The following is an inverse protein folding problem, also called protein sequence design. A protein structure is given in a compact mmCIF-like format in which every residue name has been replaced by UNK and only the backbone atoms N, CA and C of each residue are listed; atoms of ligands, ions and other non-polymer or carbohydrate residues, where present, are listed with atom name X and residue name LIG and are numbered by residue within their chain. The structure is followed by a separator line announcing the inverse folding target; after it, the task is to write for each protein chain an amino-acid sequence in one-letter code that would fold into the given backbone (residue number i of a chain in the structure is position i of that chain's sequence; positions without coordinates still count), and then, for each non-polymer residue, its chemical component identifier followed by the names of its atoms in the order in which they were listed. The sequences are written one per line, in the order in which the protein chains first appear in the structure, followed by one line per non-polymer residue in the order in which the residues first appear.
data_IF_808246316742
#
_entry.id   IF_808246316742
#
_cell.length_a   1.000
_cell.length_b   1.000
_cell.length_c   1.000
_cell.angle_alpha   90.00
_cell.angle_beta   90.00
_cell.angle_gamma   90.00
#
_symmetry.space_group_name_H-M   'P 1'
#
loop_
_entity.id
_entity.type
_entity.pdbx_description
1 polymer ?
#
# COMPACT_ATOMS: atom_id res chain seq x y z
N UNK A 1 43.48 -52.63 38.70
CA UNK A 1 45.03 -52.06 38.61
C UNK A 1 44.29 -51.35 37.18
N UNK A 2 44.67 -49.43 37.22
CA UNK A 2 45.09 -48.97 36.30
C UNK A 2 44.72 -48.96 34.74
N UNK A 3 43.47 -48.43 34.09
CA UNK A 3 44.38 -47.04 33.58
C UNK A 3 43.11 -46.04 32.94
N UNK A 4 43.46 -44.38 32.83
CA UNK A 4 42.69 -43.44 32.34
C UNK A 4 43.27 -43.18 30.80
N UNK A 5 41.98 -42.63 29.91
CA UNK A 5 42.57 -42.08 28.93
C UNK A 5 41.34 -41.74 28.04
N UNK A 6 40.51 -40.85 27.88
CA UNK A 6 39.74 -39.61 27.42
C UNK A 6 40.24 -39.66 25.86
N UNK A 7 39.89 -38.85 24.37
CA UNK A 7 38.58 -37.73 24.45
C UNK A 7 38.04 -37.95 23.04
N UNK A 8 36.77 -37.61 22.64
CA UNK A 8 36.19 -36.40 21.86
C UNK A 8 35.10 -37.12 21.75
N UNK A 9 33.73 -35.93 22.56
CA UNK A 9 32.68 -35.89 21.19
C UNK A 9 32.51 -34.66 21.75
N UNK A 10 32.50 -33.62 20.77
CA UNK A 10 32.85 -31.96 20.74
C UNK A 10 30.65 -31.89 20.23
N UNK A 11 30.16 -30.85 21.54
CA UNK A 11 29.30 -29.65 21.38
C UNK A 11 28.20 -30.62 21.40
N UNK A 12 27.20 -31.04 21.88
CA UNK A 12 25.68 -30.83 21.94
C UNK A 12 25.17 -29.66 22.85
N UNK A 13 25.02 -28.27 22.25
CA UNK A 13 24.36 -27.45 22.60
C UNK A 13 23.02 -27.68 23.12
N UNK A 14 22.65 -27.53 24.28
CA UNK A 14 21.38 -27.49 24.49
C UNK A 14 20.32 -26.16 23.96
N UNK A 15 19.94 -26.81 22.66
CA UNK A 15 18.67 -25.79 22.76
C UNK A 15 17.51 -26.02 23.49
N UNK A 16 17.36 -25.11 24.48
CA UNK A 16 16.41 -24.52 25.12
C UNK A 16 16.66 -23.48 26.01
N UNK A 17 17.39 -22.38 26.25
CA UNK A 17 16.61 -21.35 26.99
C UNK A 17 17.19 -20.13 26.07
N UNK A 18 16.22 -19.85 25.35
CA UNK A 18 16.03 -18.30 24.78
C UNK A 18 14.87 -17.75 25.66
N UNK A 19 15.21 -17.53 26.99
CA UNK A 19 14.62 -16.73 28.03
C UNK A 19 14.68 -15.00 27.86
N UNK A 20 14.30 -14.53 26.55
CA UNK A 20 14.07 -12.83 26.24
C UNK A 20 13.10 -12.82 27.47
N UNK A 21 13.77 -11.19 27.95
CA UNK A 21 13.87 -10.31 29.01
C UNK A 21 12.18 -10.21 29.44
N UNK A 22 11.98 -10.61 31.67
CA UNK A 22 10.79 -9.96 31.87
C UNK A 22 10.19 -8.69 32.01
N UNK A 23 10.98 -7.73 31.10
CA UNK A 23 10.57 -6.73 31.00
C UNK A 23 10.95 -6.32 29.43
N UNK A 24 9.65 -5.59 28.88
CA UNK A 24 9.28 -5.28 27.25
C UNK A 24 10.75 -5.24 26.62
N UNK A 25 10.45 -4.15 25.48
CA UNK A 25 11.58 -4.09 24.16
C UNK A 25 12.23 -2.84 24.57
N UNK A 26 11.84 -1.79 25.51
CA UNK A 26 12.54 -0.61 26.12
C UNK A 26 13.81 -1.29 26.48
N UNK A 27 15.18 -0.89 26.26
CA UNK A 27 15.88 -1.34 27.24
C UNK A 27 16.35 0.46 27.37
N UNK A 28 16.46 0.81 28.53
CA UNK A 28 16.94 2.11 28.64
C UNK A 28 18.40 1.78 28.20
N UNK A 29 18.56 2.04 27.39
CA UNK A 29 20.41 2.59 26.37
C UNK A 29 20.34 4.18 27.27
N UNK A 30 22.23 4.44 26.79
CA UNK A 30 22.38 5.58 27.03
C UNK A 30 21.72 6.83 26.10
N UNK A 31 21.17 6.22 25.26
CA UNK A 31 20.45 7.31 24.51
C UNK A 31 19.43 8.28 24.91
N UNK A 32 18.82 7.90 26.43
CA UNK A 32 17.65 8.29 27.06
C UNK A 32 16.26 8.27 26.79
N UNK A 33 16.15 7.54 26.03
CA UNK A 33 14.78 6.57 25.89
C UNK A 33 13.43 6.64 26.87
N UNK A 34 13.12 7.23 27.53
CA UNK A 34 11.84 6.88 28.50
C UNK A 34 10.90 5.63 28.36
N UNK A 35 10.86 4.46 29.35
CA UNK A 35 10.32 3.57 29.19
C UNK A 35 9.27 3.58 30.84
N UNK A 36 8.41 2.78 30.53
CA UNK A 36 7.27 2.66 31.76
C UNK A 36 7.75 1.21 32.23
N UNK A 37 7.02 1.26 33.51
CA UNK A 37 7.66 0.46 33.88
C UNK A 37 7.36 -1.15 34.44
N UNK A 38 6.45 -1.22 32.82
CA UNK A 38 6.51 -2.62 32.24
C UNK A 38 7.26 -2.83 31.17
N UNK A 39 8.48 -1.45 30.96
CA UNK A 39 9.23 -2.23 29.90
C UNK A 39 8.93 -1.93 28.32
N UNK A 40 8.36 -1.04 28.40
CA UNK A 40 7.79 -0.38 26.77
C UNK A 40 8.03 0.97 26.72
N UNK A 41 8.00 1.59 25.84
CA UNK A 41 8.55 2.93 25.32
C UNK A 41 7.41 3.78 25.41
N UNK A 42 7.52 4.88 26.47
CA UNK A 42 6.19 5.85 26.55
C UNK A 42 6.57 6.17 25.05
N UNK A 43 4.93 7.13 24.68
CA UNK A 43 4.81 7.15 22.88
C UNK A 43 5.32 8.61 23.04
N UNK A 44 5.56 8.94 24.05
CA UNK A 44 6.45 10.55 23.82
C UNK A 44 7.71 11.06 24.50
N UNK A 45 8.49 10.99 23.45
CA UNK A 45 10.16 10.82 23.75
C UNK A 45 10.85 12.19 23.13
N UNK A 46 11.58 12.67 24.51
CA UNK A 46 12.31 14.53 23.85
C UNK A 46 13.39 14.40 24.18
N UNK A 47 14.37 14.55 22.97
CA UNK A 47 15.49 14.58 23.70
C UNK A 47 15.80 16.33 24.10
N UNK A 48 17.07 16.88 24.32
CA UNK A 48 17.16 18.31 24.27
C UNK A 48 16.85 19.50 23.62
N UNK A 49 16.30 19.58 22.25
CA UNK A 49 15.95 20.03 20.76
C UNK A 49 14.35 19.61 20.12
N UNK A 50 13.90 18.79 20.49
CA UNK A 50 12.48 18.24 19.75
C UNK A 50 11.97 17.19 20.59
N UNK A 51 10.69 17.25 20.85
CA UNK A 51 10.04 15.96 21.36
C UNK A 51 9.16 15.42 20.03
N UNK A 52 8.93 13.81 19.50
CA UNK A 52 8.11 13.37 18.86
C UNK A 52 7.14 12.02 19.79
N UNK A 53 6.76 11.83 18.38
CA UNK A 53 5.62 10.22 19.32
C UNK A 53 6.99 9.16 18.37
N UNK A 54 6.15 7.90 19.44
CA UNK A 54 6.79 6.52 19.08
C UNK A 54 5.94 5.41 19.50
N UNK A 55 5.91 4.08 18.68
CA UNK A 55 4.99 3.37 19.02
C UNK A 55 6.33 2.44 19.96
N UNK A 56 4.80 1.74 20.97
CA UNK A 56 5.25 1.41 22.17
C UNK A 56 6.33 0.32 22.13
N UNK A 57 6.26 -0.69 21.16
CA UNK A 57 6.18 -1.94 20.94
C UNK A 57 7.79 -1.74 20.29
N UNK A 58 7.34 -1.21 19.30
CA UNK A 58 8.85 -1.16 18.45
C UNK A 58 10.05 0.07 18.34
N UNK A 59 9.70 1.34 18.99
CA UNK A 59 10.33 2.68 19.00
C UNK A 59 10.08 3.40 17.50
N UNK A 60 9.10 2.90 16.60
CA UNK A 60 8.86 3.36 15.17
C UNK A 60 8.34 4.84 15.48
N UNK A 61 9.36 5.61 15.14
CA UNK A 61 8.95 6.68 15.29
C UNK A 61 8.02 8.04 14.33
N UNK A 62 6.54 8.56 14.43
CA UNK A 62 5.87 9.12 13.57
C UNK A 62 6.68 10.80 13.67
N UNK A 63 7.01 11.10 12.27
CA UNK A 63 7.68 11.86 12.11
C UNK A 63 7.18 13.42 12.13
N UNK A 64 6.16 12.76 11.64
CA UNK A 64 5.35 14.51 11.47
C UNK A 64 4.48 15.16 12.43
N UNK A 65 4.90 13.67 13.70
CA UNK A 65 4.89 14.50 14.87
C UNK A 65 5.76 15.16 15.77
N UNK A 66 6.87 15.76 15.19
CA UNK A 66 8.06 16.56 15.88
C UNK A 66 7.90 17.75 16.14
N UNK A 67 8.49 18.11 17.27
CA UNK A 67 8.43 19.52 17.63
C UNK A 67 9.47 20.22 17.40
N UNK A 68 9.70 21.10 16.95
CA UNK A 68 10.21 22.54 17.31
C UNK A 68 11.52 22.47 18.28
N UNK A 69 10.41 22.29 19.56
CA UNK A 69 11.38 22.53 20.69
C UNK A 69 11.20 21.26 21.97
N UNK A 70 11.99 20.87 22.49
CA UNK A 70 11.79 20.19 24.11
C UNK A 70 11.07 20.26 24.99
N UNK A 71 10.35 21.47 25.02
CA UNK A 71 9.25 21.98 26.18
C UNK A 71 7.63 22.02 25.39
N UNK A 72 7.22 21.75 24.21
CA UNK A 72 6.31 21.53 23.58
C UNK A 72 5.83 19.84 23.53
N UNK A 73 4.73 19.63 24.22
CA UNK A 73 4.65 17.70 24.08
C UNK A 73 3.85 17.55 22.44
N UNK A 74 4.28 16.98 21.79
CA UNK A 74 3.73 16.68 20.85
C UNK A 74 2.49 15.88 20.77
N UNK A 75 1.45 16.22 19.77
CA UNK A 75 -0.17 15.50 19.30
C UNK A 75 0.39 14.33 18.88
N UNK A 76 0.14 12.83 19.87
CA UNK A 76 0.21 11.90 19.02
C UNK A 76 -1.26 11.41 18.56
N UNK A 77 -0.87 10.41 17.47
CA UNK A 77 -2.10 9.71 16.75
C UNK A 77 -2.89 8.94 17.79
N UNK A 78 -4.53 8.35 17.33
CA UNK A 78 -5.03 7.84 17.63
C UNK A 78 -4.55 6.52 17.83
N UNK A 79 -4.17 6.23 17.15
CA UNK A 79 -3.31 4.73 17.25
C UNK A 79 -2.22 4.52 18.33
N UNK A 80 -1.23 5.35 18.15
CA UNK A 80 -0.17 5.80 19.26
C UNK A 80 -1.12 5.77 20.31
N UNK A 81 -1.85 6.53 21.06
CA UNK A 81 -2.63 6.33 22.17
C UNK A 81 -3.41 5.28 22.86
N UNK A 82 -3.76 4.66 21.33
CA UNK A 82 -4.20 3.31 21.77
C UNK A 82 -3.37 2.18 21.93
N UNK A 83 -2.31 2.05 21.65
CA UNK A 83 -1.30 1.20 21.72
C UNK A 83 -0.74 1.54 23.03
N UNK A 84 -0.62 3.13 23.55
CA UNK A 84 -0.41 3.35 24.82
C UNK A 84 -1.02 2.24 26.14
N UNK A 85 -2.21 2.28 25.70
CA UNK A 85 -3.45 1.50 26.52
C UNK A 85 -3.44 0.28 26.48
N UNK A 86 -2.81 -0.79 25.19
CA UNK A 86 -2.80 -1.85 24.92
C UNK A 86 -1.69 -2.94 25.79
N UNK A 87 -0.68 -1.35 26.20
CA UNK A 87 0.82 -2.19 26.68
C UNK A 87 0.78 -1.77 27.93
N UNK A 88 -0.06 -0.94 28.43
CA UNK A 88 -0.33 -0.37 29.63
C UNK A 88 0.37 -1.25 30.86
N UNK A 89 -0.08 -2.40 30.77
CA UNK A 89 0.06 -3.53 31.30
C UNK A 89 0.55 -4.63 30.86
N UNK A 90 1.93 -4.61 30.42
CA UNK A 90 2.45 -5.48 29.48
C UNK A 90 2.56 -5.95 28.02
N UNK A 91 3.01 -6.89 28.33
CA UNK A 91 2.19 -7.97 26.81
C UNK A 91 1.17 -7.79 26.96
N UNK A 92 0.23 -7.61 25.77
CA UNK A 92 -1.08 -7.95 25.53
C UNK A 92 -1.25 -9.47 25.25
N UNK A 93 -2.79 -9.60 25.45
CA UNK A 93 -2.96 -11.29 25.62
C UNK A 93 -2.88 -11.81 24.61
N UNK A 94 -2.62 -13.09 24.37
CA UNK A 94 -2.26 -14.06 23.37
C UNK A 94 -3.21 -13.91 22.23
N UNK A 95 -3.19 -13.69 21.04
CA UNK A 95 -4.01 -13.25 20.30
C UNK A 95 -5.02 -12.19 19.97
N UNK A 96 -4.46 -10.88 20.83
CA UNK A 96 -4.69 -9.77 20.72
C UNK A 96 -4.47 -9.11 19.75
N UNK A 97 -5.52 -8.49 18.55
CA UNK A 97 -4.84 -7.81 17.41
C UNK A 97 -4.02 -6.28 18.00
N UNK A 98 -3.33 -6.16 17.42
CA UNK A 98 -2.10 -5.32 17.78
C UNK A 98 -1.84 -4.10 16.00
N UNK A 99 -2.73 -3.12 15.99
CA UNK A 99 -2.98 -2.33 15.11
C UNK A 99 -1.48 -1.27 14.46
N UNK A 100 -1.66 -1.62 13.24
CA UNK A 100 -0.62 -0.83 12.28
C UNK A 100 -0.80 0.63 12.47
N UNK A 101 -0.27 1.67 12.96
CA UNK A 101 -0.11 3.25 13.38
C UNK A 101 0.67 3.83 11.92
N UNK A 102 -0.21 4.70 11.42
CA UNK A 102 0.75 5.29 10.50
C UNK A 102 2.07 6.30 10.88
N UNK A 103 3.25 6.49 10.03
CA UNK A 103 4.51 6.68 10.11
C UNK A 103 4.40 8.40 9.80
N UNK A 104 3.63 9.21 10.38
CA UNK A 104 3.73 10.74 9.77
C UNK A 104 2.88 11.03 11.27
N UNK A 105 1.55 10.57 11.66
CA UNK A 105 0.59 11.34 13.03
C UNK A 105 0.71 10.01 13.94
N UNK A 106 0.79 9.09 13.57
CA UNK A 106 0.73 8.11 14.55
C UNK A 106 -0.85 7.56 15.08
N UNK A 107 -1.67 8.07 13.85
CA UNK A 107 -3.20 7.77 13.49
C UNK A 107 -2.91 6.26 12.87
N UNK A 108 -4.31 5.55 12.96
CA UNK A 108 -4.39 4.43 12.52
C UNK A 108 -3.83 4.34 10.46
N UNK A 109 -3.08 3.48 10.14
CA UNK A 109 -3.01 3.14 9.10
C UNK A 109 -4.47 3.07 8.38
N UNK A 110 -4.87 3.24 7.30
CA UNK A 110 -6.21 2.53 6.72
C UNK A 110 -6.54 1.95 6.58
N UNK A 111 -5.42 0.62 6.34
CA UNK A 111 -5.74 -0.79 6.42
C UNK A 111 -5.30 -1.37 7.16
N UNK A 112 -5.56 -2.56 8.33
CA UNK A 112 -5.10 -3.14 8.75
C UNK A 112 -5.21 -4.50 8.37
N UNK A 113 -4.55 -5.55 8.90
CA UNK A 113 -4.11 -6.75 8.96
C UNK A 113 -3.59 -7.55 9.84
N UNK A 114 -4.39 -8.43 9.85
CA UNK A 114 -4.51 -9.47 11.16
C UNK A 114 -3.83 -10.58 10.75
N UNK A 115 -2.57 -10.80 10.98
CA UNK A 115 -1.73 -12.24 10.26
C UNK A 115 -2.17 -13.53 10.53
N UNK A 116 -2.69 -13.49 11.77
CA UNK A 116 -3.21 -14.60 12.34
C UNK A 116 -4.88 -15.16 11.47
N UNK A 117 -5.63 -14.35 11.44
CA UNK A 117 -7.02 -14.59 10.45
C UNK A 117 -6.22 -14.69 9.22
N UNK A 118 -5.18 -14.13 8.30
CA UNK A 118 -4.80 -14.00 6.93
C UNK A 118 -6.16 -13.03 6.60
N UNK A 119 -7.02 -11.83 7.39
CA UNK A 119 -7.69 -10.79 6.68
C UNK A 119 -6.94 -9.05 6.56
N UNK A 120 -7.84 -8.60 6.01
CA UNK A 120 -6.87 -6.98 5.75
C UNK A 120 -8.40 -6.67 6.17
N UNK A 121 -8.01 -5.05 6.45
CA UNK A 121 -9.79 -4.52 6.53
C UNK A 121 -8.63 -2.96 6.66
N UNK A 122 -10.31 -2.15 6.23
CA UNK A 122 -9.79 -0.55 5.90
C UNK A 122 -10.74 -0.31 7.65
N UNK A 123 -9.82 1.00 8.50
CA UNK A 123 -10.57 1.60 9.42
C UNK A 123 -10.42 2.70 8.84
N UNK A 124 -11.47 3.32 9.69
CA UNK A 124 -11.20 4.82 9.95
C UNK A 124 -9.91 5.57 10.75
N UNK A 125 -9.51 6.20 10.22
CA UNK A 125 -7.32 6.68 10.68
C UNK A 125 -7.93 7.42 12.34
N UNK A 126 -8.89 8.09 12.45
CA UNK A 126 -8.83 8.49 13.55
C UNK A 126 -9.50 7.52 14.63
N UNK A 127 -10.29 6.79 14.59
CA UNK A 127 -10.91 5.71 15.39
C UNK A 127 -10.74 4.48 15.47
N UNK A 128 -10.19 3.72 14.37
CA UNK A 128 -9.61 2.43 14.45
C UNK A 128 -11.09 1.67 14.03
N UNK A 129 -12.01 2.37 13.78
CA UNK A 129 -13.42 1.53 13.68
C UNK A 129 -12.94 1.28 12.44
N UNK A 130 -13.33 -0.18 11.68
CA UNK A 130 -14.17 -1.02 10.28
C UNK A 130 -14.77 0.06 9.79
N UNK A 131 -14.75 0.61 8.57
CA UNK A 131 -15.21 1.06 7.36
C UNK A 131 -15.79 -0.26 6.54
N UNK A 132 -16.86 0.08 5.88
CA UNK A 132 -17.29 -0.77 4.94
C UNK A 132 -16.17 -0.23 3.42
N UNK A 133 -15.25 0.39 3.70
CA UNK A 133 -14.15 0.57 2.51
C UNK A 133 -13.61 -0.97 2.30
N UNK A 134 -13.31 -0.60 0.72
CA UNK A 134 -12.36 -1.92 0.54
C UNK A 134 -11.29 -1.58 0.72
N UNK A 135 -10.75 -2.85 0.76
CA UNK A 135 -8.91 -2.72 1.29
C UNK A 135 -7.98 -3.17 -0.12
N UNK A 136 -8.93 -3.25 -0.84
CA UNK A 136 -8.17 -3.11 -2.41
C UNK A 136 -7.69 -1.53 -2.62
N UNK A 137 -8.45 -0.61 -2.41
CA UNK A 137 -8.39 1.10 -2.53
C UNK A 137 -7.92 1.35 -1.12
N UNK A 138 -6.44 2.26 -0.98
CA UNK A 138 -6.11 2.97 0.17
C UNK A 138 -6.28 4.06 0.40
N UNK A 139 -7.24 4.83 -0.55
CA UNK A 139 -7.80 5.81 -0.74
C UNK A 139 -9.59 6.37 -1.34
N UNK A 140 -10.64 6.89 -0.10
CA UNK A 140 -12.21 6.55 -1.52
C UNK A 140 -12.17 7.31 -2.64
N UNK A 141 -11.34 7.96 -2.92
CA UNK A 141 -11.28 9.19 -3.86
C UNK A 141 -10.50 8.49 -5.09
N UNK A 142 -9.63 7.21 -4.98
CA UNK A 142 -9.61 6.71 -6.05
C UNK A 142 -10.58 6.07 -7.21
N UNK A 143 -11.76 5.78 -6.37
CA UNK A 143 -13.12 5.68 -7.37
C UNK A 143 -13.25 6.70 -7.99
N UNK A 144 -13.34 7.80 -7.80
CA UNK A 144 -13.95 9.32 -8.50
C UNK A 144 -13.42 9.17 -9.56
N UNK A 145 -14.46 9.38 -11.11
CA UNK A 145 -13.86 9.69 -12.22
C UNK A 145 -13.20 10.49 -12.38
N UNK A 146 -12.56 11.41 -13.15
CA UNK A 146 -11.79 12.47 -13.32
C UNK A 146 -12.34 13.68 -13.78
N UNK A 147 -11.50 14.68 -12.56
CA UNK A 147 -12.47 15.92 -12.46
C UNK A 147 -11.36 17.16 -13.27
N UNK A 148 -11.63 17.57 -14.57
CA UNK A 148 -10.74 18.44 -15.06
C UNK A 148 -11.03 19.57 -14.88
N UNK A 149 -12.19 20.13 -13.60
CA UNK A 149 -12.49 21.51 -12.97
C UNK A 149 -12.61 22.62 -13.73
N UNK A 150 -12.07 23.65 -13.63
CA UNK A 150 -12.14 24.87 -14.69
C UNK A 150 -11.41 25.93 -14.29
N UNK A 151 -10.89 26.37 -15.83
CA UNK A 151 -10.14 27.41 -15.75
C UNK A 151 -10.15 28.56 -15.12
N UNK A 152 -9.54 29.18 -14.06
CA UNK A 152 -9.32 30.53 -13.41
C UNK A 152 -8.22 30.89 -13.84
N UNK A 153 -7.30 30.99 -15.05
CA UNK A 153 -6.33 31.91 -15.45
C UNK A 153 -6.02 31.88 -16.38
N UNK A 154 -5.44 32.77 -17.52
CA UNK A 154 -5.01 32.00 -18.60
C UNK A 154 -3.77 31.73 -18.56
N UNK A 155 -3.36 30.46 -19.37
CA UNK A 155 -2.35 29.10 -19.24
C UNK A 155 -1.70 28.49 -17.50
N UNK A 156 -2.83 28.06 -17.18
CA UNK A 156 -3.02 27.28 -16.14
C UNK A 156 -3.02 25.28 -16.09
N UNK A 157 -3.47 25.06 -17.57
CA UNK A 157 -3.41 24.03 -18.02
C UNK A 157 -2.19 23.16 -17.71
N UNK A 158 -2.51 21.86 -17.10
CA UNK A 158 -1.34 21.06 -16.70
C UNK A 158 -2.06 19.72 -17.31
N UNK A 159 -1.46 18.93 -17.28
CA UNK A 159 -1.58 17.19 -17.46
C UNK A 159 -1.38 16.84 -15.93
N UNK A 160 -2.88 16.01 -15.68
CA UNK A 160 -2.51 15.63 -14.10
C UNK A 160 -2.79 14.22 -15.15
N UNK A 161 -3.00 13.44 -13.29
CA UNK A 161 -3.44 11.84 -13.01
C UNK A 161 -4.02 11.33 -12.50
N UNK A 162 -5.22 10.51 -12.98
CA UNK A 162 -6.38 9.85 -12.02
C UNK A 162 -6.13 8.41 -11.76
N UNK A 163 -6.69 7.77 -11.23
CA UNK A 163 -7.13 6.67 -10.90
C UNK A 163 -7.79 6.02 -11.24
N UNK A 164 -8.09 5.38 -12.77
CA UNK A 164 -9.07 4.47 -13.07
C UNK A 164 -9.29 3.17 -12.73
N UNK A 165 -10.31 3.15 -11.59
CA UNK A 165 -10.28 1.91 -10.75
C UNK A 165 -10.47 0.71 -11.66
N UNK A 166 -11.38 0.76 -13.07
CA UNK A 166 -11.96 -0.14 -13.73
C UNK A 166 -10.50 -1.05 -14.52
N UNK A 167 -9.61 -0.14 -14.83
CA UNK A 167 -8.17 -0.58 -15.44
C UNK A 167 -6.93 -0.44 -14.48
N UNK A 168 -7.31 0.02 -13.78
CA UNK A 168 -6.07 0.11 -12.40
C UNK A 168 -4.81 0.90 -12.95
N UNK A 169 -5.18 1.99 -13.74
CA UNK A 169 -4.08 2.50 -14.40
C UNK A 169 -4.39 3.85 -13.92
N UNK A 170 -3.14 4.73 -13.84
CA UNK A 170 -3.20 6.23 -13.60
C UNK A 170 -3.17 6.94 -15.09
N UNK A 171 -4.58 7.35 -15.31
CA UNK A 171 -4.05 7.95 -16.96
C UNK A 171 -4.26 9.71 -16.66
N UNK A 172 -3.22 9.87 -17.91
CA UNK A 172 -3.39 11.24 -18.31
C UNK A 172 -4.68 12.12 -18.38
N UNK A 173 -5.08 13.11 -17.94
CA UNK A 173 -5.81 13.79 -18.39
C UNK A 173 -5.45 15.46 -18.08
N UNK A 174 -6.02 16.20 -18.98
CA UNK A 174 -6.08 17.65 -19.19
C UNK A 174 -6.89 18.12 -17.84
N UNK A 175 -5.84 18.79 -17.12
CA UNK A 175 -6.66 19.58 -15.84
C UNK A 175 -7.05 21.20 -16.23
N UNK A 176 -8.00 22.00 -16.22
CA UNK A 176 -8.17 23.44 -16.19
C UNK A 176 -7.72 24.26 -15.67
N UNK A 177 -7.03 23.78 -13.83
CA UNK A 177 -6.16 24.93 -13.20
C UNK A 177 -7.10 25.07 -12.07
N UNK A 178 -8.08 25.17 -11.71
CA UNK A 178 -8.80 25.19 -10.26
C UNK A 178 -9.73 24.59 -10.43
N UNK A 179 -10.78 24.08 -9.21
CA UNK A 179 -11.63 22.91 -8.82
C UNK A 179 -11.03 21.61 -8.54
N UNK A 180 -11.62 20.65 -9.42
CA UNK A 180 -11.78 19.20 -9.70
C UNK A 180 -11.89 18.47 -8.35
N UNK A 181 -12.07 16.93 -8.19
CA UNK A 181 -11.96 16.67 -7.13
C UNK A 181 -10.29 15.96 -6.91
N UNK A 182 -10.36 14.94 -5.73
CA UNK A 182 -9.01 13.88 -5.15
C UNK A 182 -8.77 13.39 -5.79
N UNK A 183 -9.12 12.58 -6.73
CA UNK A 183 -8.33 11.58 -8.43
C UNK A 183 -7.84 12.37 -9.01
N UNK A 184 -6.34 13.44 -8.35
CA UNK A 184 -6.15 14.45 -9.42
C UNK A 184 -4.91 14.60 -9.07
N UNK A 185 -3.60 13.98 -9.57
CA UNK A 185 -2.40 13.67 -9.11
C UNK A 185 -1.35 14.61 -10.04
N UNK A 186 0.22 14.97 -9.75
CA UNK A 186 1.08 15.33 -10.57
C UNK A 186 1.47 14.64 -11.59
N UNK A 187 1.79 13.23 -10.90
CA UNK A 187 2.09 11.88 -11.65
C UNK A 187 1.81 10.57 -11.75
N UNK A 188 2.16 10.08 -12.35
CA UNK A 188 1.78 8.50 -12.34
C UNK A 188 2.04 7.54 -11.35
N UNK A 189 3.16 7.69 -10.75
CA UNK A 189 3.84 7.40 -9.43
C UNK A 189 3.29 7.92 -8.45
N UNK A 190 2.93 8.86 -8.36
CA UNK A 190 2.00 9.75 -6.99
C UNK A 190 0.67 8.98 -7.32
N UNK A 191 -0.13 8.93 -8.51
CA UNK A 191 -1.45 8.26 -8.04
C UNK A 191 -1.39 6.79 -8.00
N UNK A 192 -0.38 6.18 -8.23
CA UNK A 192 -0.18 4.33 -8.43
C UNK A 192 0.02 4.44 -6.46
N UNK A 193 0.71 5.22 -6.24
CA UNK A 193 1.41 5.28 -4.46
C UNK A 193 0.35 5.13 -3.84
N UNK A 194 -1.16 6.24 -4.21
CA UNK A 194 -2.16 6.99 -3.11
C UNK A 194 -3.37 5.56 -3.81
N UNK A 195 -3.43 5.24 -4.52
CA UNK A 195 -4.67 4.50 -5.10
C UNK A 195 -4.18 3.05 -5.66
N UNK A 196 -2.99 2.57 -5.40
CA UNK A 196 -2.83 0.96 -5.07
C UNK A 196 -2.20 0.04 -4.26
N UNK A 197 -3.19 -0.30 -3.90
CA UNK A 197 -2.36 -1.08 -2.15
C UNK A 197 -1.11 -2.04 -2.97
N UNK A 198 -0.39 -2.13 -1.96
CA UNK A 198 0.97 -3.14 -2.06
C UNK A 198 0.95 -4.73 -2.19
N UNK A 199 -0.53 -4.91 -1.72
CA UNK A 199 -0.91 -6.63 -1.66
C UNK A 199 -1.73 -6.60 -2.84
N UNK A 200 -2.15 -5.62 -3.65
CA UNK A 200 -3.39 -5.57 -4.91
C UNK A 200 -3.26 -6.64 -5.61
N UNK A 201 -3.99 -7.88 -5.91
CA UNK A 201 -4.39 -8.56 -7.03
C UNK A 201 -5.39 -8.81 -7.17
N UNK A 202 -5.62 -8.21 -8.68
CA UNK A 202 -6.82 -8.53 -9.25
C UNK A 202 -6.49 -8.95 -10.97
N UNK A 203 -7.96 -9.91 -11.39
CA UNK A 203 -7.99 -9.90 -12.57
C UNK A 203 -8.18 -8.12 -13.03
N UNK A 204 -7.83 -8.34 -14.70
CA UNK A 204 -8.21 -7.32 -15.67
C UNK A 204 -9.41 -6.97 -15.26
N UNK A 205 -9.64 -5.66 -15.79
CA UNK A 205 -11.07 -4.64 -15.82
C UNK A 205 -11.54 -5.16 -14.74
N UNK A 206 -11.25 -5.20 -13.58
CA UNK A 206 -12.05 -5.30 -12.33
C UNK A 206 -12.79 -7.02 -12.35
N UNK A 207 -12.66 -7.76 -13.25
CA UNK A 207 -13.09 -8.51 -13.18
C UNK A 207 -12.76 -9.85 -12.30
N UNK A 208 -14.50 -10.84 -12.05
CA UNK A 208 -14.14 -11.37 -10.77
C UNK A 208 -13.32 -12.58 -11.17
N UNK A 209 -12.68 -12.66 -10.23
CA UNK A 209 -11.72 -14.41 -10.30
C UNK A 209 -12.39 -15.38 -10.03
N UNK A 210 -12.17 -16.79 -10.79
CA UNK A 210 -12.81 -17.76 -10.75
C UNK A 210 -12.73 -18.19 -8.89
N UNK A 211 -13.91 -18.91 -8.73
CA UNK A 211 -14.15 -19.42 -7.66
C UNK A 211 -14.71 -20.76 -7.40
N UNK A 212 -14.47 -21.45 -6.49
CA UNK A 212 -14.69 -22.67 -6.47
C UNK A 212 -16.55 -22.95 -5.93
N UNK A 213 -17.18 -24.17 -5.79
CA UNK A 213 -18.25 -24.06 -5.76
C UNK A 213 -18.39 -23.68 -4.39
N UNK A 214 -17.81 -24.11 -3.01
CA UNK A 214 -17.80 -23.87 -2.18
C UNK A 214 -17.40 -21.86 -1.48
N UNK A 215 -17.07 -21.62 -2.58
CA UNK A 215 -17.12 -19.68 -2.87
C UNK A 215 -16.22 -19.40 -2.55
N UNK A 216 -14.76 -20.34 -2.52
CA UNK A 216 -13.47 -19.97 -2.41
C UNK A 216 -12.77 -19.61 -3.32
N UNK A 217 -11.73 -18.57 -3.59
CA UNK A 217 -11.00 -18.54 -4.89
C UNK A 217 -10.24 -19.19 -5.10
N UNK A 218 -10.21 -19.50 -6.45
CA UNK A 218 -8.76 -20.28 -7.01
C UNK A 218 -7.70 -19.34 -7.18
N UNK A 219 -7.12 -19.82 -6.46
CA UNK A 219 -5.59 -19.71 -6.22
C UNK A 219 -4.34 -20.48 -6.68
N UNK A 220 -3.66 -19.67 -7.59
CA UNK A 220 -3.00 -20.87 -8.78
C UNK A 220 -1.63 -20.36 -8.65
N UNK A 221 -0.69 -21.74 -8.77
CA UNK A 221 1.27 -21.34 -8.73
C UNK A 221 1.58 -22.30 -9.79
N UNK A 222 2.83 -22.70 -9.32
CA UNK A 222 3.41 -23.36 -10.38
C UNK A 222 2.85 -25.34 -10.16
N UNK A 223 2.25 -25.34 -8.95
CA UNK A 223 1.63 -26.26 -8.10
C UNK A 223 0.31 -26.89 -8.41
N UNK A 224 -0.63 -25.00 -8.75
CA UNK A 224 -2.00 -25.17 -9.19
C UNK A 224 -2.80 -24.40 -10.47
N UNK A 225 -3.32 -25.32 -11.18
CA UNK A 225 -3.85 -24.98 -12.06
C UNK A 225 -4.91 -24.29 -11.83
N UNK A 226 -5.24 -23.44 -13.02
CA UNK A 226 -6.68 -22.58 -13.20
C UNK A 226 -7.88 -23.53 -14.02
N UNK A 227 -9.10 -23.55 -13.81
CA UNK A 227 -10.17 -24.42 -14.44
C UNK A 227 -10.40 -23.96 -15.76
N UNK A 228 -10.54 -24.58 -16.54
CA UNK A 228 -10.61 -24.16 -17.94
C UNK A 228 -11.73 -22.92 -18.04
N UNK A 229 -11.11 -22.13 -19.37
CA UNK A 229 -11.13 -20.64 -19.44
C UNK A 229 -10.98 -19.51 -18.73
N UNK A 230 -9.62 -20.01 -18.18
CA UNK A 230 -8.91 -19.10 -16.61
C UNK A 230 -7.66 -19.37 -17.00
N UNK A 231 -6.84 -18.31 -16.76
CA UNK A 231 -5.52 -18.44 -16.96
C UNK A 231 -4.98 -17.74 -15.26
N UNK A 232 -3.61 -18.00 -14.86
CA UNK A 232 -3.22 -18.09 -13.75
C UNK A 232 -2.23 -16.52 -14.06
N UNK A 233 -3.09 -15.31 -13.10
CA UNK A 233 -2.31 -14.15 -12.91
C UNK A 233 -1.74 -14.30 -11.56
N UNK A 234 -0.46 -13.46 -12.01
CA UNK A 234 0.85 -13.42 -11.01
C UNK A 234 0.40 -12.13 -10.11
N UNK A 235 -0.30 -12.26 -8.36
CA UNK A 235 -0.58 -11.47 -7.85
C UNK A 235 0.77 -11.20 -6.80
N UNK A 236 1.09 -10.33 -5.61
CA UNK A 236 2.08 -10.06 -5.32
C UNK A 236 2.05 -11.44 -3.78
N UNK A 237 0.75 -11.51 -3.33
CA UNK A 237 1.09 -12.49 -2.61
C UNK A 237 0.84 -13.94 -2.59
N UNK A 238 -0.25 -14.26 -4.18
CA UNK A 238 -0.50 -15.32 -4.59
C UNK A 238 -1.27 -15.60 -6.18
N UNK A 239 -0.89 -16.35 -6.73
CA UNK A 239 -1.40 -16.28 -7.96
C UNK A 239 -3.29 -16.37 -7.92
N UNK A 240 -3.87 -15.94 -8.94
CA UNK A 240 -5.16 -15.96 -9.20
C UNK A 240 -5.78 -16.51 -10.56
N UNK A 241 -6.91 -17.51 -10.27
CA UNK A 241 -7.27 -17.46 -11.70
C UNK A 241 -7.99 -16.32 -12.33
N UNK A 242 -7.88 -16.34 -13.41
CA UNK A 242 -8.83 -15.02 -14.30
C UNK A 242 -9.25 -15.42 -15.84
N UNK A 243 -10.49 -14.61 -15.92
CA UNK A 243 -11.04 -14.97 -17.27
C UNK A 243 -10.27 -14.69 -18.50
N UNK A 244 -10.07 -15.59 -19.01
CA UNK A 244 -9.26 -16.03 -20.57
C UNK A 244 -9.77 -14.57 -21.57
N UNK A 245 -10.71 -15.07 -21.75
CA UNK A 245 -11.57 -13.77 -22.37
C UNK A 245 -11.19 -12.46 -22.45
N UNK A 246 -11.28 -12.11 -20.94
CA UNK A 246 -11.31 -10.94 -20.68
C UNK A 246 -10.32 -10.41 -20.49
N UNK A 247 -9.03 -11.29 -19.96
CA UNK A 247 -7.63 -11.19 -19.73
C UNK A 247 -6.53 -11.11 -21.18
N UNK A 248 -7.10 -11.84 -21.76
CA UNK A 248 -6.65 -11.60 -23.72
C UNK A 248 -6.90 -10.54 -23.92
N UNK A 249 -8.57 -9.68 -24.32
CA UNK A 249 -8.86 -8.70 -24.82
C UNK A 249 -8.54 -7.46 -24.36
N UNK A 250 -7.82 -7.60 -22.64
CA UNK A 250 -7.19 -6.55 -21.92
C UNK A 250 -5.62 -6.43 -22.43
N UNK A 251 -5.05 -7.44 -22.36
CA UNK A 251 -3.58 -7.89 -23.05
C UNK A 251 -3.61 -7.10 -24.39
N UNK A 252 -4.93 -7.31 -25.19
CA UNK A 252 -4.36 -7.33 -26.93
C UNK A 252 -4.96 -5.56 -26.84
N UNK A 253 -5.23 -5.14 -25.79
CA UNK A 253 -5.38 -3.67 -25.70
C UNK A 253 -3.92 -3.16 -25.63
N UNK A 254 -2.69 -3.53 -24.81
CA UNK A 254 -2.09 -3.16 -24.20
C UNK A 254 -0.73 -2.72 -25.66
N UNK A 255 -1.26 -3.38 -26.73
CA UNK A 255 -0.11 -3.17 -27.79
C UNK A 255 -1.19 -2.12 -29.15
N UNK A 256 -1.67 -0.90 -29.36
CA UNK A 256 -2.34 -0.27 -29.98
C UNK A 256 -1.01 -0.25 -31.13
N UNK A 257 -2.14 -0.26 -32.03
CA UNK A 257 -1.24 0.27 -33.10
C UNK A 257 -2.15 1.12 -34.01
N UNK A 258 -1.48 2.41 -34.59
CA UNK A 258 -1.43 3.17 -34.92
C UNK A 258 -2.03 2.96 -36.36
N UNK A 259 -3.41 3.44 -37.00
CA UNK A 259 -4.21 3.47 -38.32
C UNK A 259 -3.11 3.74 -39.37
N UNK A 260 -2.11 5.10 -39.11
CA UNK A 260 -0.81 5.32 -40.05
C UNK A 260 0.14 4.05 -40.14
N UNK A 261 -0.06 3.02 -39.56
CA UNK A 261 1.16 2.50 -39.01
C UNK A 261 2.76 2.58 -38.69
N UNK A 262 2.46 4.02 -38.04
CA UNK A 262 3.59 4.22 -37.15
C UNK A 262 3.92 4.10 -36.31
N UNK A 263 4.94 3.95 -35.13
CA UNK A 263 5.20 3.28 -34.08
C UNK A 263 4.12 4.68 -33.07
N UNK A 264 3.73 4.14 -31.86
CA UNK A 264 2.87 4.51 -31.20
C UNK A 264 3.74 5.42 -29.95
N UNK A 265 3.37 6.54 -29.55
CA UNK A 265 4.03 7.36 -28.59
C UNK A 265 4.68 6.49 -27.66
N UNK A 266 6.07 6.47 -27.20
CA UNK A 266 6.16 5.91 -26.38
C UNK A 266 7.31 6.12 -25.37
N UNK A 267 6.64 6.23 -23.73
CA UNK A 267 7.91 6.62 -22.60
C UNK A 267 8.59 5.59 -22.15
N UNK A 268 9.24 6.04 -21.20
CA UNK A 268 10.22 5.10 -20.73
C UNK A 268 9.75 3.67 -20.20
N UNK A 269 8.11 3.67 -19.84
CA UNK A 269 7.87 2.78 -19.28
C UNK A 269 6.34 1.77 -19.94
N UNK A 270 7.16 2.71 -21.26
CA UNK A 270 5.93 1.83 -22.45
C UNK A 270 5.34 3.12 -23.02
N UNK A 271 4.37 2.48 -23.98
CA UNK A 271 3.37 3.40 -24.79
C UNK A 271 2.47 4.28 -23.67
N UNK A 272 2.45 5.70 -23.92
CA UNK A 272 1.57 6.28 -23.48
C UNK A 272 0.06 6.69 -23.81
N UNK A 273 -0.78 5.60 -22.44
CA UNK A 273 -2.44 5.54 -22.62
C UNK A 273 -3.17 6.75 -21.96
N UNK A 274 -3.92 6.94 -22.27
CA UNK A 274 -5.18 7.72 -21.52
C UNK A 274 -6.25 6.76 -21.50
N UNK A 275 -7.53 7.36 -21.04
CA UNK A 275 -8.89 6.56 -20.91
C UNK A 275 -9.61 6.90 -21.94
N UNK A 276 -9.80 8.17 -22.12
CA UNK A 276 -10.24 8.37 -23.76
C UNK A 276 -9.50 9.29 -24.39
N UNK A 277 -9.70 9.77 -25.78
CA UNK A 277 -9.22 11.18 -26.73
C UNK A 277 -9.97 12.69 -25.74
N UNK A 278 -11.08 12.36 -24.99
CA UNK A 278 -11.41 13.44 -24.84
C UNK A 278 -10.95 14.28 -23.44
N UNK A 279 -9.48 13.30 -23.14
CA UNK A 279 -8.82 13.49 -21.92
C UNK A 279 -7.51 14.49 -22.24
N UNK A 280 -6.85 14.96 -23.72
CA UNK A 280 -6.36 15.73 -24.04
C UNK A 280 -4.94 15.67 -23.85
N UNK A 281 -4.50 14.68 -23.80
CA UNK A 281 -3.53 13.99 -22.77
C UNK A 281 -2.14 13.73 -23.86
N UNK A 282 -2.58 14.09 -25.03
CA UNK A 282 -1.86 13.73 -26.40
C UNK A 282 -0.69 14.92 -26.73
N UNK A 283 0.25 14.78 -26.61
CA UNK A 283 1.64 15.83 -27.08
C UNK A 283 1.15 16.57 -27.85
N UNK A 284 1.59 17.99 -28.65
CA UNK A 284 1.20 18.69 -29.88
C UNK A 284 1.38 17.79 -31.09
N UNK A 285 2.67 17.21 -31.11
CA UNK A 285 2.60 16.62 -32.75
C UNK A 285 2.46 15.02 -32.84
N UNK A 286 1.37 14.72 -32.07
CA UNK A 286 0.46 13.98 -32.33
C UNK A 286 -1.35 13.35 -32.15
N UNK A 287 -1.65 12.68 -32.62
CA UNK A 287 -3.33 12.76 -32.99
C UNK A 287 -3.39 11.58 -31.99
N UNK A 288 -4.70 11.70 -30.70
CA UNK A 288 -5.41 10.19 -29.96
C UNK A 288 -6.00 9.44 -31.23
N UNK A 289 -5.58 8.46 -30.64
CA UNK A 289 -6.52 7.36 -31.77
C UNK A 289 -6.82 6.26 -30.52
N UNK A 290 -8.75 6.07 -30.19
CA UNK A 290 -8.99 4.87 -29.08
C UNK A 290 -9.22 3.77 -29.74
N UNK A 291 -8.90 2.94 -29.22
CA UNK A 291 -9.13 1.41 -28.73
C UNK A 291 -10.20 1.22 -28.14
N UNK A 292 -10.69 -0.14 -27.49
CA UNK A 292 -12.06 -0.51 -27.22
C UNK A 292 -11.78 0.01 -25.64
N UNK A 293 -10.62 -0.17 -24.84
CA UNK A 293 -10.42 -0.13 -23.32
C UNK A 293 -9.61 1.00 -23.63
N UNK A 294 -8.78 1.36 -24.20
CA UNK A 294 -7.56 2.61 -23.90
C UNK A 294 -7.16 3.59 -25.08
N UNK A 295 -7.23 4.82 -24.80
CA UNK A 295 -6.76 5.81 -25.97
C UNK A 295 -5.32 5.56 -25.91
N UNK A 296 -4.62 6.06 -27.26
CA UNK A 296 -3.08 6.03 -27.11
C UNK A 296 -2.84 7.53 -28.53
N UNK A 297 -1.38 7.88 -28.72
CA UNK A 297 -1.12 8.56 -29.33
C UNK A 297 -0.47 8.32 -30.42
N UNK A 298 -0.97 8.84 -31.74
CA UNK A 298 -0.20 8.54 -33.00
C UNK A 298 0.38 9.41 -33.40
N UNK A 299 1.62 9.51 -34.15
CA UNK A 299 2.20 10.34 -34.31
C UNK A 299 1.25 11.14 -35.51
N UNK A 300 1.67 12.13 -35.83
CA UNK A 300 0.92 12.72 -37.16
C UNK A 300 1.46 12.34 -38.75
#
# INVERSE_FOLDING_TARGET
MKTIIFFLFALGVPLQQARSPLYGPCALNNDGEKCDKNGYFEIVQCNLKSCYCVTPHTASIAQGTRTNTSKKVPNCGACLTYLQKLFANGDPLKNSFVPKCDVDQGDFELVQCDSEKNQCYCVDTNTGIETSMDPTYPNPWCTTDRDAGHTCSTNNTSIRYWFDPETFHCFPFEYKGCGGNRNNYKTSGECLRDCVAANYSSCALQSEPARRENGELYKCSESYECPQGYSCYGGVLFGMCCDDKITNRYHAALEPKCKNKKDVNREYSGPLFGKSCSDNFCPSNFTCESNEIFAHCCPK
#
